data_IF_107967889380
#
_entry.id   IF_107967889380
#
_cell.length_a   1.000
_cell.length_b   1.000
_cell.length_c   1.000
_cell.angle_alpha   90.00
_cell.angle_beta   90.00
_cell.angle_gamma   90.00
#
_symmetry.space_group_name_H-M   'P 1'
#
loop_
_entity.id
_entity.type
_entity.pdbx_description
1 polymer ?
#
# COMPACT_ATOMS: atom_id res chain seq x y z
N UNK A 1 -7.73 -5.34 -12.68
CA UNK A 1 -8.11 -4.56 -12.70
C UNK A 1 -8.25 -3.25 -11.33
N UNK A 2 -7.94 -2.31 -11.09
CA UNK A 2 -7.51 -1.36 -9.84
C UNK A 2 -8.16 -0.41 -10.31
N UNK A 3 -9.06 0.19 -9.06
CA UNK A 3 -9.68 1.46 -9.52
C UNK A 3 -9.67 2.26 -7.81
N UNK A 4 -9.30 3.49 -7.82
CA UNK A 4 -9.11 4.03 -7.30
C UNK A 4 -10.74 5.23 -7.25
N UNK A 5 -11.65 5.43 -6.37
CA UNK A 5 -12.26 6.37 -6.90
C UNK A 5 -12.56 7.31 -5.20
N UNK A 6 -12.70 8.81 -5.83
CA UNK A 6 -12.85 10.41 -5.12
C UNK A 6 -11.73 9.94 -3.55
N UNK A 7 -10.72 9.36 -4.02
CA UNK A 7 -9.68 9.37 -2.65
C UNK A 7 -9.32 10.82 -1.98
N UNK A 8 -9.53 10.77 -0.36
CA UNK A 8 -9.09 11.76 0.20
C UNK A 8 -8.20 11.59 1.42
N UNK A 9 -7.09 11.99 1.82
CA UNK A 9 -6.17 11.35 3.05
C UNK A 9 -5.71 12.77 3.55
N UNK A 10 -5.93 13.22 5.10
CA UNK A 10 -5.26 14.15 5.42
C UNK A 10 -4.72 13.42 6.64
N UNK A 11 -3.75 14.22 6.46
CA UNK A 11 -2.85 14.02 8.14
C UNK A 11 -3.19 15.03 9.72
N UNK A 12 -2.94 14.17 10.48
CA UNK A 12 -3.04 15.62 11.80
C UNK A 12 -1.31 16.65 11.64
N UNK A 13 -1.52 17.60 11.60
CA UNK A 13 -1.03 18.82 11.39
C UNK A 13 0.21 18.83 12.57
N UNK A 14 1.47 19.08 12.15
CA UNK A 14 2.07 19.17 13.79
C UNK A 14 2.27 20.59 13.78
N UNK A 15 1.58 21.26 13.22
CA UNK A 15 1.79 23.13 12.96
C UNK A 15 1.59 24.09 13.91
N UNK A 16 0.24 23.19 14.87
CA UNK A 16 -0.15 23.95 16.22
C UNK A 16 -0.85 23.32 16.60
N UNK A 17 -0.42 23.39 18.25
CA UNK A 17 -1.18 23.08 19.44
C UNK A 17 -1.94 24.28 19.64
N UNK A 18 -3.27 24.68 18.86
CA UNK A 18 -4.26 25.80 18.84
C UNK A 18 -5.33 24.71 20.43
N UNK A 19 -5.31 25.16 21.53
CA UNK A 19 -5.78 25.11 22.52
C UNK A 19 -7.14 24.19 22.58
N UNK A 20 -7.53 24.57 21.68
CA UNK A 20 -8.89 23.87 20.89
C UNK A 20 -8.80 23.03 19.48
N UNK A 21 -8.77 22.24 18.88
CA UNK A 21 -8.94 21.82 17.94
C UNK A 21 -7.69 21.19 17.57
N UNK A 22 -7.82 19.44 16.88
CA UNK A 22 -6.80 19.24 15.84
C UNK A 22 -7.15 19.72 14.22
N UNK A 23 -5.86 20.48 14.22
CA UNK A 23 -5.52 21.04 12.75
C UNK A 23 -5.34 19.82 11.52
N UNK A 24 -5.79 19.74 10.68
CA UNK A 24 -5.48 18.34 9.73
C UNK A 24 -5.16 18.64 8.17
N UNK A 25 -3.96 18.65 7.67
CA UNK A 25 -3.43 18.58 6.03
C UNK A 25 -3.96 17.82 5.48
N UNK A 26 -4.64 18.16 4.26
CA UNK A 26 -4.87 17.44 3.45
C UNK A 26 -3.79 17.14 2.63
N UNK A 27 -3.79 15.77 2.03
CA UNK A 27 -2.83 15.66 1.19
C UNK A 27 -3.16 15.01 0.01
N UNK A 28 -4.16 14.21 0.07
CA UNK A 28 -4.64 13.77 -1.25
C UNK A 28 -6.47 14.36 -1.45
N UNK A 29 -6.78 15.21 -2.35
CA UNK A 29 -7.92 15.84 -2.86
C UNK A 29 -8.72 14.81 -3.61
N UNK A 30 -9.81 14.30 -4.03
CA UNK A 30 -10.50 13.87 -5.03
C UNK A 30 -9.82 12.83 -5.50
N UNK A 31 -8.94 12.26 -5.36
CA UNK A 31 -8.47 10.92 -6.31
C UNK A 31 -8.89 10.42 -6.71
N UNK A 32 -8.88 10.19 -8.29
CA UNK A 32 -9.73 8.82 -9.24
C UNK A 32 -8.82 8.85 -10.18
N UNK A 33 -8.89 7.77 -10.30
CA UNK A 33 -8.20 6.68 -11.46
C UNK A 33 -8.28 5.33 -11.37
N UNK A 34 -7.73 4.56 -12.99
CA UNK A 34 -8.56 3.28 -13.27
C UNK A 34 -7.27 2.84 -13.57
N UNK A 35 -6.47 1.35 -13.27
CA UNK A 35 -5.95 1.25 -13.85
C UNK A 35 -6.90 -0.52 -14.93
N UNK A 36 -6.39 -0.69 -15.97
CA UNK A 36 -6.73 -2.02 -16.44
C UNK A 36 -5.84 -2.85 -16.29
N UNK A 37 -6.26 -4.33 -16.68
CA UNK A 37 -5.87 -5.65 -16.40
C UNK A 37 -4.51 -5.54 -17.62
N UNK A 38 -3.44 -5.33 -17.30
CA UNK A 38 -2.08 -5.50 -18.52
C UNK A 38 -1.82 -4.46 -19.06
N UNK A 39 -2.09 -3.41 -18.27
CA UNK A 39 -1.51 -2.27 -18.42
C UNK A 39 -0.39 -1.19 -17.35
N UNK A 40 -0.10 -0.42 -17.66
CA UNK A 40 0.75 0.19 -16.70
C UNK A 40 0.82 1.53 -16.47
N UNK A 41 0.39 2.15 -15.56
CA UNK A 41 0.51 3.77 -15.16
C UNK A 41 1.56 4.54 -14.32
N UNK A 42 1.84 5.30 -14.78
CA UNK A 42 2.75 6.31 -14.34
C UNK A 42 2.23 7.38 -13.64
N UNK A 43 2.71 7.69 -12.22
CA UNK A 43 2.05 8.38 -11.65
C UNK A 43 3.39 9.90 -11.51
N UNK A 44 3.33 10.80 -12.07
CA UNK A 44 4.58 12.13 -12.13
C UNK A 44 4.05 13.18 -11.18
N UNK A 45 4.83 13.91 -11.05
CA UNK A 45 4.49 15.40 -10.18
C UNK A 45 5.59 15.31 -9.30
N UNK A 46 5.73 16.77 -8.37
CA UNK A 46 6.79 17.21 -7.79
C UNK A 46 6.89 16.56 -6.58
N UNK A 47 7.89 16.56 -5.65
CA UNK A 47 7.62 16.36 -4.18
C UNK A 47 6.95 17.03 -3.29
N UNK A 48 6.20 16.03 -2.46
CA UNK A 48 5.04 16.49 -1.55
C UNK A 48 3.78 16.48 -2.27
N UNK A 49 3.59 16.02 -3.61
CA UNK A 49 2.14 16.10 -4.39
C UNK A 49 1.84 15.31 -4.16
N UNK A 50 1.65 14.02 -2.67
CA UNK A 50 1.22 13.08 -2.16
C UNK A 50 1.29 11.73 -3.37
N UNK A 51 2.20 11.35 -4.04
CA UNK A 51 2.49 10.11 -4.63
C UNK A 51 2.67 9.22 -3.84
N UNK A 52 3.45 9.37 -2.67
CA UNK A 52 3.78 8.17 -1.81
C UNK A 52 2.65 8.13 -0.89
N UNK A 53 2.36 8.72 -0.71
CA UNK A 53 -0.04 8.63 -0.31
C UNK A 53 -0.17 7.82 -0.91
N UNK A 54 -0.69 8.21 -1.93
CA UNK A 54 -1.57 7.55 -3.13
C UNK A 54 -0.84 5.93 -3.09
N UNK A 55 0.41 5.63 -3.85
CA UNK A 55 0.74 4.44 -3.65
C UNK A 55 0.81 3.92 -1.95
N UNK A 56 0.60 4.33 -0.16
CA UNK A 56 0.63 3.82 0.48
C UNK A 56 -1.02 3.58 0.48
N UNK A 57 -1.90 4.21 -0.07
CA UNK A 57 -3.59 3.53 0.37
C UNK A 57 -3.14 2.99 -1.28
N UNK A 58 -2.92 2.63 -1.84
CA UNK A 58 -3.41 1.35 -2.76
C UNK A 58 -2.65 0.30 -2.51
N UNK A 59 -1.36 0.41 -1.78
CA UNK A 59 -0.97 -0.83 -1.06
C UNK A 59 -1.89 -1.44 0.47
N UNK A 60 -2.75 -0.62 0.76
CA UNK A 60 -3.52 -1.23 1.96
C UNK A 60 -2.53 -0.90 3.31
N UNK A 61 -1.71 -0.14 2.92
CA UNK A 61 -0.44 0.43 4.30
C UNK A 61 -1.58 1.36 4.93
N UNK A 62 -2.36 2.39 4.16
CA UNK A 62 -2.98 3.74 4.96
C UNK A 62 -4.70 3.38 4.51
N UNK A 63 -5.46 3.52 5.41
CA UNK A 63 -6.64 4.15 5.23
C UNK A 63 -7.21 5.31 4.64
N UNK A 64 -7.83 5.39 3.55
CA UNK A 64 -8.36 6.61 3.38
C UNK A 64 -9.19 7.59 4.50
N UNK A 65 -9.35 8.63 4.64
CA UNK A 65 -10.39 9.29 5.02
C UNK A 65 -11.68 9.43 4.62
N UNK A 66 -11.55 9.27 3.12
CA UNK A 66 -12.75 9.18 2.22
C UNK A 66 -12.60 8.29 0.68
N UNK A 67 -14.07 7.79 -0.05
CA UNK A 67 -13.51 7.30 -1.12
C UNK A 67 -13.50 5.66 -1.21
N UNK A 68 -12.98 5.16 -1.99
CA UNK A 68 -13.16 3.89 -2.47
C UNK A 68 -11.86 3.35 -3.19
N UNK A 69 -11.13 2.33 -2.58
CA UNK A 69 -10.45 1.03 -3.44
C UNK A 69 -10.62 0.27 -3.76
N UNK A 70 -10.68 -0.10 -5.08
CA UNK A 70 -11.70 -1.98 -5.76
C UNK A 70 -10.01 -2.50 -6.32
N UNK A 71 -10.03 -3.55 -5.93
CA UNK A 71 -9.28 -4.48 -7.17
C UNK A 71 -9.99 -5.72 -7.56
N UNK A 72 -10.46 -5.77 -8.55
CA UNK A 72 -11.24 -6.36 -8.84
C UNK A 72 -12.96 -6.51 -8.75
N UNK A 73 -13.06 -4.90 -8.96
CA UNK A 73 -14.66 -4.77 -8.23
C UNK A 73 -14.73 -5.12 -7.23
N UNK A 74 -13.69 -5.89 -6.19
CA UNK A 74 -13.91 -6.13 -4.34
C UNK A 74 -13.24 -4.34 -4.11
N UNK A 75 -14.14 -3.83 -3.12
CA UNK A 75 -13.70 -2.91 -2.37
C UNK A 75 -12.65 -3.52 -1.32
N UNK A 76 -11.25 -2.66 -1.12
CA UNK A 76 -10.48 -3.22 -0.27
C UNK A 76 -10.41 -2.79 1.16
N UNK A 77 -11.29 -1.90 1.34
CA UNK A 77 -11.48 -0.99 2.51
C UNK A 77 -12.63 -1.25 3.45
N UNK A 78 -13.80 -2.02 2.90
CA UNK A 78 -14.95 -2.01 3.44
C UNK A 78 -15.31 -3.57 4.42
N UNK A 79 -14.12 -4.64 4.15
CA UNK A 79 -14.00 -5.40 5.14
C UNK A 79 -12.58 -5.90 5.46
N UNK A 80 -12.37 -6.58 6.48
CA UNK A 80 -11.35 -7.45 6.72
C UNK A 80 -10.43 -8.23 5.32
N UNK A 81 -11.57 -8.68 4.95
CA UNK A 81 -11.00 -10.01 3.56
C UNK A 81 -11.14 -9.53 2.63
N UNK A 82 -11.10 -8.02 2.18
CA UNK A 82 -11.02 -6.89 1.21
C UNK A 82 -9.38 -6.71 1.15
N UNK A 83 -8.80 -6.42 2.20
CA UNK A 83 -7.50 -6.13 3.03
C UNK A 83 -6.78 -7.62 2.47
N UNK A 84 -6.80 -8.71 2.77
CA UNK A 84 -6.82 -9.55 2.87
C UNK A 84 -6.47 -10.19 1.40
N UNK A 85 -7.18 -10.34 1.02
CA UNK A 85 -7.42 -10.16 -0.67
C UNK A 85 -6.43 -9.92 -1.69
N UNK A 86 -6.39 -8.08 -1.06
CA UNK A 86 -5.17 -7.09 -1.56
C UNK A 86 -3.90 -7.95 -1.29
N UNK A 87 -3.43 -8.37 -0.36
CA UNK A 87 -2.00 -8.96 0.36
C UNK A 87 -2.02 -9.99 -0.67
N UNK A 88 -2.93 -10.97 -0.64
CA UNK A 88 -2.48 -11.78 -1.97
C UNK A 88 -2.03 -12.02 -3.19
N UNK A 89 -2.51 -10.29 -3.53
CA UNK A 89 -2.54 -9.59 -5.04
C UNK A 89 -1.87 -8.90 -5.65
N UNK A 90 -1.45 -8.36 -4.73
CA UNK A 90 -0.40 -7.23 -4.39
C UNK A 90 1.47 -7.40 -4.47
N UNK A 91 2.11 -7.15 -4.92
CA UNK A 91 3.27 -6.85 -4.69
C UNK A 91 4.02 -5.50 -5.24
N UNK A 92 4.94 -4.94 -3.98
CA UNK A 92 5.46 -3.99 -3.93
C UNK A 92 7.18 -3.87 -3.96
N UNK A 93 7.19 -2.78 -4.91
CA UNK A 93 8.68 -2.27 -4.87
C UNK A 93 9.11 -1.39 -4.15
N UNK A 94 9.96 -1.24 -3.34
CA UNK A 94 9.91 0.23 -2.19
C UNK A 94 11.47 0.41 -3.34
N UNK A 95 11.47 1.48 -3.47
CA UNK A 95 12.43 2.81 -3.99
C UNK A 95 13.37 2.52 -2.72
N UNK A 96 13.66 2.63 -1.57
CA UNK A 96 15.16 1.89 -0.93
C UNK A 96 14.71 0.37 -0.44
N UNK A 97 15.43 -0.27 -1.18
CA UNK A 97 15.71 -1.90 -0.79
C UNK A 97 16.83 -2.15 0.33
N UNK A 98 17.28 -1.24 0.68
CA UNK A 98 18.22 -1.28 1.76
C UNK A 98 17.16 -1.35 3.04
N UNK A 99 16.61 -0.57 3.55
CA UNK A 99 15.50 -1.06 4.62
C UNK A 99 14.55 -1.70 4.34
N UNK A 100 14.54 -2.48 3.42
CA UNK A 100 13.03 -3.53 2.84
C UNK A 100 13.59 -4.99 3.15
N UNK A 101 14.76 -4.79 3.48
CA UNK A 101 15.54 -6.29 3.68
C UNK A 101 16.02 -6.32 5.38
N UNK A 102 15.75 -7.17 5.78
CA UNK A 102 16.45 -7.19 7.16
C UNK A 102 18.08 -7.96 7.01
N UNK A 103 18.97 -7.10 7.26
CA UNK A 103 20.49 -7.18 7.13
C UNK A 103 21.04 -8.85 7.97
N UNK A 104 20.20 -9.05 8.97
CA UNK A 104 20.60 -10.49 9.99
C UNK A 104 20.20 -11.66 8.98
N UNK A 105 19.25 -11.31 7.96
CA UNK A 105 18.81 -12.61 7.24
C UNK A 105 19.46 -13.45 6.15
N UNK A 106 19.55 -14.42 6.28
CA UNK A 106 19.99 -15.12 4.52
C UNK A 106 19.12 -14.93 3.81
N UNK A 107 19.87 -14.65 2.42
CA UNK A 107 18.98 -14.65 0.88
C UNK A 107 17.84 -15.48 1.47
N UNK A 108 17.90 -16.43 1.54
CA UNK A 108 16.76 -17.30 1.29
C UNK A 108 15.63 -17.13 2.52
N UNK A 109 16.25 -16.42 3.61
CA UNK A 109 14.92 -16.25 4.48
C UNK A 109 14.04 -15.09 4.10
N UNK A 110 15.27 -14.18 3.46
CA UNK A 110 14.41 -12.46 2.78
C UNK A 110 13.66 -12.98 1.73
N UNK A 111 13.99 -14.07 0.74
CA UNK A 111 13.04 -14.58 0.02
C UNK A 111 11.46 -15.14 0.36
N UNK A 112 12.07 -16.23 1.57
CA UNK A 112 11.31 -16.74 1.80
C UNK A 112 9.92 -16.09 2.52
N UNK A 113 10.30 -14.71 3.36
CA UNK A 113 9.24 -14.04 3.96
C UNK A 113 8.21 -12.97 2.76
N UNK A 114 9.09 -12.83 1.42
CA UNK A 114 8.18 -12.70 0.54
C UNK A 114 6.86 -13.32 0.26
N UNK A 115 7.07 -15.12 0.59
CA UNK A 115 6.17 -16.01 0.09
C UNK A 115 5.32 -16.40 1.12
N UNK A 116 5.28 -15.44 2.81
CA UNK A 116 4.61 -15.92 3.62
C UNK A 116 3.19 -15.16 3.47
N UNK A 117 2.38 -14.40 2.96
CA UNK A 117 1.56 -13.55 2.31
C UNK A 117 0.68 -15.15 1.50
N UNK A 118 0.92 -15.99 1.25
CA UNK A 118 0.77 -17.02 0.01
C UNK A 118 0.54 -18.79 0.89
N UNK A 119 2.04 -18.81 1.55
CA UNK A 119 2.10 -19.65 2.49
C UNK A 119 2.77 -19.48 3.84
N UNK A 120 1.60 -20.53 5.12
CA UNK A 120 1.97 -19.69 6.09
C UNK A 120 2.72 -21.16 6.90
N UNK A 121 3.44 -22.16 6.26
CA UNK A 121 4.14 -23.37 6.31
C UNK A 121 5.78 -22.55 6.40
N UNK A 122 6.76 -22.50 7.48
CA UNK A 122 7.68 -21.79 7.13
C UNK A 122 9.10 -22.63 6.31
N UNK A 123 8.65 -24.04 6.58
CA UNK A 123 9.74 -25.27 5.78
C UNK A 123 8.63 -24.91 4.29
N UNK A 124 8.12 -25.32 4.25
CA UNK A 124 7.52 -24.84 2.31
C UNK A 124 8.10 -23.43 1.90
N UNK A 125 8.41 -22.64 2.71
CA UNK A 125 8.81 -21.34 2.04
C UNK A 125 10.33 -21.34 2.00
N UNK A 126 11.05 -21.71 2.89
CA UNK A 126 12.23 -21.97 2.76
C UNK A 126 12.86 -23.04 1.67
N UNK A 127 12.18 -24.48 1.68
CA UNK A 127 12.50 -24.93 0.25
C UNK A 127 12.31 -24.31 -1.27
N UNK A 128 10.74 -23.35 -1.22
CA UNK A 128 10.80 -22.92 -2.60
C UNK A 128 11.45 -21.84 -2.71
N UNK A 129 11.86 -21.17 -1.51
CA UNK A 129 13.44 -20.14 -1.66
C UNK A 129 14.61 -20.42 -2.32
N UNK A 130 14.70 -22.15 -2.39
CA UNK A 130 15.85 -22.44 -2.58
C UNK A 130 16.12 -22.86 -4.02
N UNK A 131 14.64 -22.98 -4.39
CA UNK A 131 14.17 -23.32 -6.40
C UNK A 131 14.25 -22.32 -6.98
#
# INVERSE_FOLDING_TARGET
>A
MLEVNNVCVSFRSERQEKLFGTTRDQVLFDVSLKVPKGTCLGILGESGSGKSTLGRVICGLLKPDSGELKIHGTSVYASRSGRKNLQKRLSVVFQDYTTSANPRFRVKEIIAEGLAARERNQKIRLNRAEE
#
